data_IF_618055850534
#
_entry.id   IF_618055850534
#
_cell.length_a   1.000
_cell.length_b   1.000
_cell.length_c   1.000
_cell.angle_alpha   90.00
_cell.angle_beta   90.00
_cell.angle_gamma   90.00
#
_symmetry.space_group_name_H-M   'P 1'
#
loop_
_entity.id
_entity.type
_entity.pdbx_description
1 polymer ?
#
# COMPACT_ATOMS: atom_id res chain seq x y z
N UNK A 1 15.32 -7.41 -15.60
CA UNK A 1 15.17 -7.98 -14.33
C UNK A 1 14.16 -8.12 -13.70
N UNK A 2 13.58 -9.57 -13.73
CA UNK A 2 12.58 -9.96 -13.26
C UNK A 2 12.42 -9.42 -11.55
N UNK A 3 11.05 -8.55 -10.93
CA UNK A 3 10.82 -8.60 -9.58
C UNK A 3 10.30 -9.42 -9.20
N UNK A 4 10.90 -10.07 -8.31
CA UNK A 4 10.25 -11.26 -7.98
C UNK A 4 9.53 -10.48 -6.66
N UNK A 5 8.41 -11.03 -6.98
CA UNK A 5 6.69 -10.86 -6.14
C UNK A 5 6.38 -11.84 -5.80
N UNK A 6 6.72 -11.94 -4.65
CA UNK A 6 6.05 -12.97 -3.59
C UNK A 6 4.60 -12.98 -2.75
N UNK A 7 3.97 -13.15 -3.52
CA UNK A 7 2.20 -12.88 -4.12
C UNK A 7 1.64 -14.45 -3.38
N UNK A 8 1.65 -14.65 -2.14
CA UNK A 8 0.66 -15.88 -1.70
C UNK A 8 -0.63 -15.81 -1.91
N UNK A 9 -0.89 -17.18 -2.64
CA UNK A 9 -2.49 -17.00 -3.20
C UNK A 9 -3.73 -16.84 -1.59
N UNK A 10 -3.53 -15.92 -0.55
CA UNK A 10 -4.50 -15.44 0.06
C UNK A 10 -5.45 -14.07 -0.01
N UNK A 11 -4.93 -13.15 -1.12
CA UNK A 11 -5.63 -11.98 -1.41
C UNK A 11 -6.99 -12.25 -1.84
N UNK A 12 -7.41 -13.55 -2.24
CA UNK A 12 -8.46 -12.96 -2.71
C UNK A 12 -9.69 -13.56 -2.07
N UNK A 13 -9.77 -13.49 -0.59
CA UNK A 13 -11.10 -13.15 -0.03
C UNK A 13 -11.77 -11.83 0.75
N UNK A 14 -10.89 -10.37 0.58
CA UNK A 14 -11.41 -9.50 1.14
C UNK A 14 -12.62 -8.71 0.30
N UNK A 15 -12.21 -9.01 -1.21
CA UNK A 15 -13.25 -8.71 -2.67
C UNK A 15 -14.25 -9.06 -2.68
N UNK A 16 -14.14 -10.66 -2.21
CA UNK A 16 -15.67 -11.20 -1.84
C UNK A 16 -16.57 -10.34 -1.19
N UNK A 17 -16.52 -10.21 -0.12
CA UNK A 17 -17.44 -9.70 1.34
C UNK A 17 -18.01 -8.24 0.90
N UNK A 18 -17.85 -7.23 -0.19
CA UNK A 18 -18.66 -6.36 -0.18
C UNK A 18 -19.74 -6.51 -1.77
N UNK A 19 -19.79 -7.10 -2.53
CA UNK A 19 -20.26 -7.92 -3.56
C UNK A 19 -21.89 -8.63 -3.11
N UNK A 20 -22.55 -8.18 -2.92
CA UNK A 20 -24.02 -8.79 -2.84
C UNK A 20 -24.98 -9.40 -4.16
N UNK A 21 -24.60 -10.67 -3.62
CA UNK A 21 -25.56 -12.08 -4.40
C UNK A 21 -25.78 -11.81 -5.84
N UNK A 22 -25.26 -11.93 -6.90
CA UNK A 22 -26.39 -12.38 -8.28
C UNK A 22 -25.91 -11.91 -9.34
N UNK A 23 -24.48 -11.74 -9.87
CA UNK A 23 -24.52 -12.23 -11.48
C UNK A 23 -23.12 -13.14 -11.39
N UNK A 24 -23.48 -13.54 -12.49
CA UNK A 24 -22.54 -14.50 -13.70
C UNK A 24 -21.08 -13.85 -13.08
N UNK A 25 -19.92 -15.04 -13.35
CA UNK A 25 -19.04 -14.99 -12.73
C UNK A 25 -17.86 -14.68 -14.23
N UNK A 26 -18.14 -13.52 -14.79
CA UNK A 26 -17.12 -12.90 -16.15
C UNK A 26 -15.64 -13.01 -15.14
N UNK A 27 -14.77 -13.46 -15.78
CA UNK A 27 -13.61 -13.46 -15.65
C UNK A 27 -12.69 -12.51 -15.51
N UNK A 28 -13.31 -11.23 -14.76
CA UNK A 28 -12.76 -9.65 -14.59
C UNK A 28 -11.45 -10.07 -14.37
N UNK A 29 -10.62 -9.78 -15.24
CA UNK A 29 -9.14 -9.74 -14.18
C UNK A 29 -8.94 -8.76 -13.25
N UNK A 30 -7.40 -8.79 -12.55
CA UNK A 30 -7.24 -8.21 -11.63
C UNK A 30 -7.30 -6.41 -11.53
N UNK A 31 -6.65 -5.99 -12.70
CA UNK A 31 -6.92 -4.67 -13.21
C UNK A 31 -7.92 -3.99 -13.25
N UNK A 32 -9.10 -4.77 -13.70
CA UNK A 32 -10.21 -4.21 -13.98
C UNK A 32 -11.43 -4.12 -12.80
N UNK A 33 -10.94 -5.02 -11.66
CA UNK A 33 -11.66 -5.18 -10.69
C UNK A 33 -11.29 -3.86 -9.64
N UNK A 34 -9.82 -3.94 -9.84
CA UNK A 34 -9.07 -2.48 -9.02
C UNK A 34 -9.59 -1.19 -9.44
N UNK A 35 -9.76 -1.27 -10.90
CA UNK A 35 -10.42 0.10 -11.33
C UNK A 35 -11.70 0.33 -11.40
N UNK A 36 -12.88 -1.07 -11.35
CA UNK A 36 -13.86 -0.46 -10.84
C UNK A 36 -13.93 -0.07 -9.16
N UNK A 37 -13.10 -0.67 -8.16
CA UNK A 37 -13.60 -0.05 -6.73
C UNK A 37 -12.98 1.20 -6.77
N UNK A 38 -11.82 1.58 -7.63
CA UNK A 38 -11.48 2.93 -7.55
C UNK A 38 -12.13 3.88 -7.98
N UNK A 39 -13.51 3.38 -8.96
CA UNK A 39 -14.45 4.04 -9.50
C UNK A 39 -15.64 4.54 -8.72
N UNK A 40 -15.83 3.37 -8.10
CA UNK A 40 -16.86 3.90 -6.69
C UNK A 40 -16.16 4.29 -5.53
N UNK A 41 -14.78 4.54 -5.20
CA UNK A 41 -14.28 4.90 -3.98
C UNK A 41 -14.29 6.50 -4.61
N UNK A 42 -13.51 6.95 -5.63
CA UNK A 42 -13.44 8.49 -6.36
C UNK A 42 -15.05 8.91 -7.04
N UNK A 43 -16.10 9.38 -5.67
CA UNK A 43 -17.07 10.25 -6.71
C UNK A 43 -16.15 11.43 -7.41
N UNK A 44 -16.70 11.57 -8.81
CA UNK A 44 -16.64 12.06 -9.60
C UNK A 44 -16.31 11.71 -11.04
N UNK A 45 -15.60 12.68 -11.98
CA UNK A 45 -15.27 12.27 -13.43
C UNK A 45 -14.11 11.67 -13.23
N UNK A 46 -13.63 10.59 -13.36
CA UNK A 46 -12.19 9.93 -13.13
C UNK A 46 -11.65 10.30 -15.06
N UNK A 47 -11.41 11.01 -14.77
CA UNK A 47 -10.20 11.41 -16.30
C UNK A 47 -8.92 10.52 -16.00
N UNK A 48 -8.92 9.40 -16.63
CA UNK A 48 -7.75 8.20 -16.56
C UNK A 48 -6.27 9.14 -17.38
N UNK A 49 -7.02 10.53 -17.67
CA UNK A 49 -5.43 10.92 -18.46
C UNK A 49 -5.21 12.05 -17.58
N UNK A 50 -5.69 12.22 -16.64
CA UNK A 50 -5.26 13.66 -15.48
C UNK A 50 -3.43 13.50 -15.55
N UNK A 51 -3.14 14.69 -15.76
CA UNK A 51 -1.71 15.08 -15.89
C UNK A 51 -0.93 15.19 -14.30
N UNK A 52 -1.94 15.84 -13.60
CA UNK A 52 -1.80 15.88 -12.26
C UNK A 52 -2.06 14.66 -11.27
N UNK A 53 -0.91 14.23 -10.58
CA UNK A 53 -0.79 13.34 -10.01
C UNK A 53 -1.38 13.29 -8.87
N UNK A 54 -1.94 14.24 -8.05
CA UNK A 54 -2.65 14.64 -7.26
C UNK A 54 -4.04 14.60 -6.93
N UNK A 55 -4.55 14.83 -8.39
CA UNK A 55 -6.03 14.41 -9.43
C UNK A 55 -6.28 13.00 -9.41
N UNK A 56 -5.00 12.47 -9.56
CA UNK A 56 -5.42 11.46 -10.13
C UNK A 56 -6.59 9.90 -9.78
N UNK A 57 -6.99 9.31 -9.55
CA UNK A 57 -7.89 8.35 -9.07
C UNK A 57 -7.41 7.62 -8.47
N UNK A 58 -6.44 7.24 -9.12
CA UNK A 58 -5.76 5.62 -8.15
C UNK A 58 -4.75 6.14 -7.41
N UNK A 59 -4.40 7.63 -7.21
CA UNK A 59 -3.11 8.03 -6.14
C UNK A 59 -4.14 8.56 -5.05
N UNK A 60 -5.48 9.21 -5.44
CA UNK A 60 -5.69 9.49 -4.13
C UNK A 60 -6.91 8.34 -3.29
N UNK A 61 -7.02 7.31 -4.51
CA UNK A 61 -7.80 6.41 -3.64
C UNK A 61 -6.55 5.27 -2.93
N UNK A 62 -5.25 5.55 -3.39
CA UNK A 62 -4.15 4.98 -2.49
C UNK A 62 -4.21 5.61 -0.58
N UNK A 63 -4.62 7.06 -0.43
CA UNK A 63 -4.55 7.38 0.57
C UNK A 63 -5.54 7.17 1.35
N UNK A 64 -7.11 7.21 0.20
CA UNK A 64 -7.97 6.33 0.98
C UNK A 64 -7.68 5.44 1.78
N UNK A 65 -7.58 4.29 0.93
CA UNK A 65 -7.25 2.48 1.63
C UNK A 65 -5.94 3.07 2.49
N UNK A 66 -5.15 3.73 2.33
CA UNK A 66 -4.30 3.72 3.62
C UNK A 66 -5.20 4.31 5.05
N UNK A 67 -5.77 4.97 5.11
CA UNK A 67 -6.19 5.75 6.17
C UNK A 67 -7.05 4.95 7.07
N UNK A 68 -7.75 3.91 5.71
CA UNK A 68 -8.79 3.25 6.37
C UNK A 68 -8.10 2.23 6.67
N UNK A 69 -6.80 1.69 6.77
CA UNK A 69 -6.15 0.76 7.21
C UNK A 69 -6.26 -0.73 5.81
N UNK A 70 -6.41 -0.32 4.98
CA UNK A 70 -6.72 -1.10 3.66
C UNK A 70 -5.22 -1.28 2.96
N UNK A 71 -4.37 -1.50 3.56
CA UNK A 71 -3.37 -1.42 3.29
C UNK A 71 -2.73 -2.42 2.00
N UNK A 72 -3.59 -3.41 1.96
CA UNK A 72 -3.44 -4.51 0.61
C UNK A 72 -4.24 -3.72 -0.78
N UNK A 73 -5.44 -3.10 -0.15
CA UNK A 73 -5.45 -2.35 -1.27
C UNK A 73 -5.13 -1.33 -1.82
N UNK A 74 -4.30 -0.76 -0.45
CA UNK A 74 -3.88 0.62 -1.20
C UNK A 74 -2.81 -0.03 -2.19
N UNK A 75 -1.80 -0.96 -1.45
CA UNK A 75 -0.72 -1.41 -2.53
C UNK A 75 -1.60 -1.84 -3.75
N UNK A 76 -2.55 -2.33 -3.96
CA UNK A 76 -2.79 -2.61 -5.55
C UNK A 76 -3.05 -1.89 -6.23
N UNK A 77 -3.79 -0.75 -5.71
CA UNK A 77 -4.39 0.15 -6.57
C UNK A 77 -3.27 1.28 -6.87
N UNK A 78 -2.43 1.30 -6.09
CA UNK A 78 -1.07 1.90 -6.76
C UNK A 78 0.32 1.13 -7.85
N UNK A 79 -0.01 -0.02 -7.14
CA UNK A 79 0.87 -0.79 -8.29
C UNK A 79 -0.04 -0.29 -9.54
N UNK A 80 -1.32 -0.43 -10.03
CA UNK A 80 -2.42 -0.01 -11.12
C UNK A 80 -1.49 1.05 -11.72
N UNK A 81 -1.32 2.16 -10.91
CA UNK A 81 -0.68 3.77 -11.55
C UNK A 81 0.76 3.56 -12.24
N UNK A 82 1.29 2.68 -11.36
CA UNK A 82 2.67 2.32 -11.70
C UNK A 82 3.43 1.78 -12.87
N UNK A 83 2.34 0.32 -12.92
CA UNK A 83 2.49 -0.55 -14.27
C UNK A 83 2.15 0.20 -15.67
N UNK A 84 1.10 1.24 -15.48
CA UNK A 84 0.82 2.30 -16.34
C UNK A 84 2.09 3.65 -16.58
N UNK A 85 2.74 3.73 -15.52
CA UNK A 85 3.57 4.86 -15.55
C UNK A 85 5.17 4.88 -16.51
N UNK A 86 5.66 5.10 -17.43
CA UNK A 86 6.57 5.70 -17.62
C UNK A 86 7.54 6.83 -17.56
N UNK A 87 6.65 7.30 -15.85
CA UNK A 87 6.94 8.29 -15.27
C UNK A 87 8.77 8.66 -14.90
N UNK A 88 9.10 9.40 -14.74
CA UNK A 88 9.58 10.08 -13.60
C UNK A 88 10.16 9.23 -12.38
N UNK A 89 8.76 9.50 -11.61
CA UNK A 89 7.95 9.18 -10.40
C UNK A 89 8.00 7.68 -10.27
N UNK A 90 8.72 6.47 -11.25
CA UNK A 90 8.13 5.71 -10.85
C UNK A 90 9.17 4.79 -9.70
N UNK A 91 10.10 5.22 -9.17
CA UNK A 91 10.55 4.94 -7.77
C UNK A 91 9.57 6.00 -6.79
N UNK A 92 9.03 6.69 -6.71
CA UNK A 92 8.47 7.00 -5.44
C UNK A 92 7.00 6.45 -5.08
N UNK A 93 6.12 6.05 -6.86
CA UNK A 93 5.19 5.12 -6.63
C UNK A 93 5.37 3.91 -6.00
N UNK A 94 6.85 3.01 -6.48
CA UNK A 94 7.39 2.05 -5.94
C UNK A 94 7.69 2.03 -4.31
N UNK A 95 8.04 3.41 -4.19
CA UNK A 95 8.16 3.16 -2.62
C UNK A 95 7.47 3.15 -1.33
N UNK A 96 5.71 3.99 -2.44
CA UNK A 96 4.60 4.23 -1.71
C UNK A 96 3.70 2.69 -1.72
N UNK A 97 4.42 1.68 -2.35
CA UNK A 97 3.89 0.31 -2.93
C UNK A 97 4.38 -0.07 -1.74
N UNK A 98 5.99 -0.47 -1.71
CA UNK A 98 6.52 -1.23 -0.41
C UNK A 98 6.10 -0.51 1.04
N UNK A 99 5.86 0.39 0.87
CA UNK A 99 5.60 1.03 2.69
C UNK A 99 4.17 0.10 2.68
N UNK A 100 3.18 0.78 1.76
CA UNK A 100 1.97 -0.27 2.28
C UNK A 100 1.76 -1.74 2.42
N UNK A 101 2.80 -2.38 1.23
CA UNK A 101 3.16 -3.58 1.85
C UNK A 101 4.03 -4.19 3.17
N UNK A 102 4.65 -3.09 3.58
CA UNK A 102 5.11 -3.40 5.03
C UNK A 102 4.34 -2.88 5.80
N UNK A 103 3.35 -2.49 5.61
CA UNK A 103 2.41 -2.31 7.02
C UNK A 103 1.17 -3.55 6.51
N UNK A 104 1.11 -4.25 5.30
CA UNK A 104 0.46 -5.15 5.11
C UNK A 104 0.96 -6.38 6.04
N UNK A 105 2.15 -6.69 6.04
CA UNK A 105 2.93 -7.44 7.10
C UNK A 105 3.03 -7.32 8.26
N UNK A 106 2.85 -6.07 8.91
CA UNK A 106 2.17 -5.35 10.34
C UNK A 106 1.30 -6.43 10.58
N UNK A 107 0.57 -5.58 9.77
CA UNK A 107 -1.83 -5.98 9.94
C UNK A 107 -1.40 -7.62 10.38
N UNK A 108 -1.17 -8.55 9.64
CA UNK A 108 -1.14 -9.77 9.66
C UNK A 108 -0.03 -10.43 10.78
N UNK A 109 0.49 -9.58 11.07
CA UNK A 109 0.77 -10.56 12.45
C UNK A 109 0.07 -9.84 13.48
N UNK A 110 -0.53 -8.99 13.19
CA UNK A 110 -1.14 -8.03 14.76
C UNK A 110 -2.45 -9.16 14.60
N UNK A 111 -3.42 -9.71 13.40
CA UNK A 111 -4.57 -10.28 13.06
C UNK A 111 -4.31 -11.77 13.48
N UNK A 112 -3.63 -12.49 13.77
CA UNK A 112 -3.11 -13.86 13.59
C UNK A 112 -1.87 -13.82 13.70
N UNK A 113 -1.39 -13.73 15.37
CA UNK A 113 -0.17 -13.54 16.11
C UNK A 113 0.29 -14.95 16.07
N UNK A 114 -0.48 -16.18 16.63
CA UNK A 114 -0.27 -17.27 16.42
C UNK A 114 0.00 -18.57 15.53
N UNK A 115 -0.48 -17.61 14.40
CA UNK A 115 -0.25 -18.17 12.84
C UNK A 115 1.13 -18.41 12.35
N UNK A 116 1.63 -20.04 12.33
CA UNK A 116 3.06 -20.27 11.75
C UNK A 116 3.22 -19.29 10.50
N UNK A 117 2.99 -18.82 9.67
CA UNK A 117 3.23 -18.01 8.27
C UNK A 117 3.18 -16.80 8.54
N UNK A 118 2.49 -16.30 9.47
CA UNK A 118 2.42 -14.62 10.18
C UNK A 118 3.26 -14.48 11.48
N UNK A 119 3.56 -15.32 12.31
CA UNK A 119 4.66 -14.85 13.16
C UNK A 119 5.71 -14.24 12.74
N UNK A 120 6.35 -14.70 11.80
CA UNK A 120 7.70 -14.66 10.86
C UNK A 120 7.56 -13.24 10.03
N UNK A 121 6.38 -12.37 9.80
CA UNK A 121 6.46 -11.04 9.25
C UNK A 121 7.01 -9.80 9.33
N UNK A 122 7.24 -9.45 10.78
CA UNK A 122 8.46 -8.47 11.19
C UNK A 122 9.80 -8.51 9.93
N UNK A 123 10.02 -9.13 10.06
CA UNK A 123 11.81 -9.35 9.18
C UNK A 123 11.22 -8.98 7.97
N UNK A 124 10.64 -9.42 6.85
CA UNK A 124 10.19 -9.01 5.66
C UNK A 124 9.21 -7.70 5.27
N UNK A 125 8.94 -6.81 6.51
CA UNK A 125 8.41 -5.70 7.32
C UNK A 125 9.33 -4.69 6.96
N UNK A 126 10.65 -5.31 8.36
CA UNK A 126 11.87 -3.83 8.01
C UNK A 126 12.06 -4.09 6.60
N UNK A 127 12.60 -5.24 5.93
CA UNK A 127 13.10 -4.55 4.45
C UNK A 127 12.06 -3.99 3.32
N UNK A 128 11.14 -3.93 3.87
CA UNK A 128 10.22 -3.39 2.85
C UNK A 128 9.79 -1.66 3.29
N UNK A 129 10.30 -1.45 4.42
CA UNK A 129 10.22 -0.35 5.52
C UNK A 129 11.70 0.41 4.51
N UNK A 130 12.67 -0.24 4.87
CA UNK A 130 14.20 0.21 4.29
C UNK A 130 14.05 0.45 2.45
N UNK A 131 13.42 -0.49 1.97
CA UNK A 131 13.47 -0.36 0.19
C UNK A 131 12.80 1.20 -0.17
N UNK A 132 11.47 1.56 0.73
CA UNK A 132 10.50 2.30 0.91
C UNK A 132 10.88 3.63 1.32
N UNK A 133 11.92 3.92 2.09
CA UNK A 133 12.58 4.53 2.71
C UNK A 133 13.25 5.27 1.60
N UNK A 134 14.65 4.19 0.94
CA UNK A 134 15.42 4.86 0.27
C UNK A 134 15.06 4.74 -1.43
N UNK A 135 13.96 4.41 -1.77
CA UNK A 135 12.78 5.00 -3.34
C UNK A 135 12.75 6.32 -2.90
N UNK A 136 11.95 6.61 -1.73
CA UNK A 136 11.15 8.17 -1.38
C UNK A 136 12.36 9.34 -0.77
N UNK A 137 13.44 8.75 -0.25
CA UNK A 137 13.92 9.87 0.25
C UNK A 137 14.57 11.29 -0.79
N UNK A 138 14.62 10.58 -2.34
CA UNK A 138 15.24 11.23 -3.48
C UNK A 138 14.17 12.38 -3.67
N UNK A 139 12.95 12.30 -3.10
CA UNK A 139 11.72 13.33 -3.01
C UNK A 139 11.61 14.05 -2.35
N UNK A 140 12.30 13.99 -1.37
CA UNK A 140 11.72 15.00 -0.24
C UNK A 140 12.16 16.24 -0.13
N UNK A 141 11.86 17.12 0.68
CA UNK A 141 10.80 17.46 1.91
C UNK A 141 9.91 16.81 1.12
N UNK A 142 9.12 17.31 -0.13
CA UNK A 142 7.54 17.23 -0.18
C UNK A 142 7.36 16.85 -1.75
N UNK A 143 6.70 15.94 -2.66
CA UNK A 143 6.28 15.44 -3.62
C UNK A 143 4.72 15.18 -3.74
N UNK A 144 4.25 15.71 -4.97
CA UNK A 144 3.02 15.08 -5.47
C UNK A 144 1.83 15.57 -3.91
N UNK A 145 1.99 16.44 -3.44
CA UNK A 145 1.06 16.71 -1.94
C UNK A 145 1.25 15.87 -0.87
N UNK A 146 2.58 15.16 -0.77
CA UNK A 146 2.35 14.23 0.07
C UNK A 146 4.11 15.13 1.16
N UNK A 147 4.16 15.17 2.28
CA UNK A 147 5.49 15.25 3.09
C UNK A 147 6.16 13.83 3.19
N UNK A 148 7.00 14.03 1.88
CA UNK A 148 7.70 12.76 2.25
C UNK A 148 8.94 12.71 3.05
N UNK A 149 9.27 13.83 3.53
CA UNK A 149 10.31 13.52 5.13
C UNK A 149 9.81 13.17 6.13
N UNK A 150 8.63 13.63 6.67
CA UNK A 150 7.81 12.69 7.16
C UNK A 150 7.44 11.49 7.48
N UNK A 151 7.12 10.75 6.07
CA UNK A 151 7.02 9.12 5.90
C UNK A 151 8.29 8.72 6.02
N UNK A 152 9.49 9.04 5.49
CA UNK A 152 10.80 8.71 5.44
C UNK A 152 11.00 8.39 6.98
N UNK A 153 10.93 9.27 8.00
CA UNK A 153 10.87 9.30 9.10
C UNK A 153 9.79 8.33 9.83
N UNK A 154 8.52 8.29 9.65
CA UNK A 154 8.14 7.50 9.98
C UNK A 154 7.83 5.85 9.73
N UNK A 155 8.62 5.89 8.61
CA UNK A 155 9.17 4.09 8.16
C UNK A 155 10.61 3.67 8.77
N UNK A 156 11.63 4.44 9.33
CA UNK A 156 12.39 4.23 9.53
C UNK A 156 12.42 3.88 10.99
N UNK A 157 11.24 4.86 11.94
CA UNK A 157 10.46 4.42 13.33
C UNK A 157 10.19 2.95 13.16
N UNK A 158 9.21 3.07 12.58
CA UNK A 158 9.05 1.54 12.47
C UNK A 158 9.61 0.50 12.37
N UNK A 159 10.68 0.59 11.25
CA UNK A 159 11.61 -0.21 11.08
C UNK A 159 12.76 -0.70 12.38
N UNK A 160 13.17 0.61 12.94
CA UNK A 160 13.90 0.77 14.39
C UNK A 160 13.40 0.05 15.54
N UNK A 161 12.08 0.45 15.74
CA UNK A 161 11.26 -0.79 16.92
C UNK A 161 11.59 -1.90 16.75
N UNK A 162 10.97 -2.34 15.41
CA UNK A 162 11.08 -3.90 15.08
C UNK A 162 12.33 -4.58 15.43
N UNK A 163 13.70 -3.84 14.99
CA UNK A 163 15.11 -4.13 14.90
C UNK A 163 15.37 -4.25 16.55
N UNK A 164 15.46 -3.24 17.33
CA UNK A 164 15.68 -2.86 18.28
C UNK A 164 14.66 -3.95 19.95
N UNK A 165 13.73 -4.19 19.51
CA UNK A 165 13.07 -5.65 19.71
C UNK A 165 13.50 -7.04 19.59
N UNK A 166 14.39 -7.32 18.71
CA UNK A 166 14.89 -8.50 18.13
C UNK A 166 14.03 -8.84 17.29
N UNK A 167 13.14 -8.28 16.19
CA UNK A 167 11.94 -8.84 15.67
C UNK A 167 10.94 -9.61 16.74
N UNK A 168 10.27 -8.85 17.63
CA UNK A 168 9.64 -10.22 19.16
C UNK A 168 8.31 -9.11 18.89
N UNK A 169 8.56 -7.75 18.94
CA UNK A 169 7.61 -6.46 18.68
C UNK A 169 6.74 -6.12 17.70
N UNK A 170 5.60 -5.95 17.65
CA UNK A 170 4.84 -5.38 16.73
C UNK A 170 4.76 -4.14 17.01
N UNK A 171 5.31 -2.85 16.36
CA UNK A 171 4.93 -1.46 17.37
C UNK A 171 3.70 -0.86 16.06
N UNK A 172 2.89 -1.59 15.52
CA UNK A 172 1.70 -1.13 14.78
C UNK A 172 0.10 -1.77 15.05
N UNK A 173 -0.68 -1.59 15.94
CA UNK A 173 -1.62 -1.56 16.48
C UNK A 173 -2.94 -0.38 15.63
N UNK A 174 -4.08 -1.01 15.29
CA UNK A 174 -5.39 -0.55 14.26
C UNK A 174 -5.80 1.24 15.02
N UNK A 175 -5.73 1.47 16.74
CA UNK A 175 -5.27 2.59 17.45
C UNK A 175 -4.76 3.29 17.16
N UNK A 176 -3.54 2.77 16.78
CA UNK A 176 -1.94 4.14 16.74
C UNK A 176 -1.10 3.65 15.17
N UNK A 177 -2.35 3.12 13.93
CA UNK A 177 -1.98 3.40 12.61
C UNK A 177 -2.21 4.76 11.86
N UNK A 178 -0.89 4.91 11.67
CA UNK A 178 -0.17 6.34 10.81
C UNK A 178 -1.26 6.55 9.55
N UNK A 179 -1.75 7.90 9.70
CA UNK A 179 -2.80 8.74 8.93
C UNK A 179 -1.61 9.59 7.54
N UNK A 180 -1.88 9.44 6.71
CA UNK A 180 -1.36 9.81 5.93
C UNK A 180 -2.36 11.03 5.14
N UNK A 181 -1.75 12.36 5.17
CA UNK A 181 -2.44 13.41 4.26
C UNK A 181 -1.82 14.13 2.89
N UNK A 182 -2.71 14.19 2.38
CA UNK A 182 -2.21 15.45 1.39
C UNK A 182 -2.35 16.63 1.38
N UNK A 183 -1.41 17.50 0.70
CA UNK A 183 -1.73 19.06 1.49
C UNK A 183 -2.21 19.87 -0.15
#
# INVERSE_FOLDING_TARGET
MRAVLFLGKTGARWFAHRLSCGQIKLFVNKGERISRFVAELVVGDVDPEVRDIMKHPFYRAFFHCWNEKHYYEAHDVLEQLWLKSKSPDADYFKGLIQAAGAFVHLQKRFEYPLHSKHSKRLSPAVRLFRLAERNLSRFAPRHHGLDVAALCQLLRKYADRIVESDYKTNPWSPETAPKLKLL
#
